data_IF_951271958976
#
_entry.id   IF_951271958976
#
_cell.length_a   1.000
_cell.length_b   1.000
_cell.length_c   1.000
_cell.angle_alpha   90.00
_cell.angle_beta   90.00
_cell.angle_gamma   90.00
#
_symmetry.space_group_name_H-M   'P 1'
#
loop_
_entity.id
_entity.type
_entity.pdbx_description
1 polymer ?
#
# COMPACT_ATOMS: atom_id res chain seq x y z
N UNK A 1 13.33 4.74 -24.41
CA UNK A 1 12.28 4.29 -24.55
C UNK A 1 10.91 5.43 -23.74
N UNK A 2 9.95 5.60 -24.97
CA UNK A 2 9.02 6.55 -24.07
C UNK A 2 8.10 5.67 -22.95
N UNK A 3 8.24 6.12 -21.93
CA UNK A 3 7.56 5.68 -20.66
C UNK A 3 6.18 6.56 -21.48
N UNK A 4 5.19 5.82 -21.21
CA UNK A 4 3.53 6.16 -21.25
C UNK A 4 3.66 5.95 -19.42
N UNK A 5 3.27 7.25 -18.41
CA UNK A 5 3.12 6.73 -17.34
C UNK A 5 1.90 6.18 -17.04
N UNK A 6 1.32 5.36 -16.10
CA UNK A 6 0.42 4.80 -15.56
C UNK A 6 -0.11 5.60 -15.54
N UNK A 7 -0.35 6.82 -15.41
CA UNK A 7 -1.51 7.83 -14.32
C UNK A 7 -1.94 8.96 -15.42
N UNK A 8 -2.79 9.64 -15.24
CA UNK A 8 -3.54 10.36 -16.32
C UNK A 8 -2.52 12.07 -15.39
N UNK A 9 -2.30 12.91 -16.19
CA UNK A 9 -1.97 14.40 -15.45
C UNK A 9 -2.77 15.02 -16.25
N UNK A 10 -3.19 16.12 -15.53
CA UNK A 10 -3.23 17.35 -16.00
C UNK A 10 -2.48 18.70 -15.70
N UNK A 11 -2.25 19.32 -16.48
CA UNK A 11 -1.12 20.50 -16.41
C UNK A 11 0.04 20.20 -15.33
N UNK A 12 0.08 18.68 -15.80
CA UNK A 12 1.45 17.79 -15.30
C UNK A 12 1.48 17.57 -14.10
N UNK A 13 0.06 17.66 -13.06
CA UNK A 13 0.07 17.31 -11.81
C UNK A 13 -0.98 15.89 -12.14
N UNK A 14 0.03 14.94 -10.69
CA UNK A 14 -0.89 13.35 -11.45
C UNK A 14 -2.66 13.21 -11.04
N UNK A 15 -3.69 12.72 -11.72
CA UNK A 15 -4.39 12.38 -11.45
C UNK A 15 -4.55 12.02 -9.69
N UNK A 16 -5.03 13.18 -8.58
CA UNK A 16 -4.80 12.02 -7.21
C UNK A 16 -5.96 11.35 -6.75
N UNK A 17 -7.08 10.86 -7.56
CA UNK A 17 -7.97 10.07 -7.38
C UNK A 17 -7.96 8.93 -8.07
N UNK A 18 -7.13 8.48 -9.11
CA UNK A 18 -6.54 7.79 -9.82
C UNK A 18 -5.39 6.96 -9.13
N UNK A 19 -4.48 7.91 -8.58
CA UNK A 19 -3.41 7.29 -7.91
C UNK A 19 -3.88 6.43 -6.64
N UNK A 20 -4.77 7.09 -5.81
CA UNK A 20 -5.43 6.92 -4.72
C UNK A 20 -6.23 5.25 -4.93
N UNK A 21 -6.99 5.35 -5.97
CA UNK A 21 -7.78 4.15 -6.81
C UNK A 21 -6.67 3.21 -7.05
N UNK A 22 -5.63 3.08 -7.25
CA UNK A 22 -5.11 2.17 -7.42
C UNK A 22 -4.15 1.86 -6.43
N UNK A 23 -4.24 2.70 -5.33
CA UNK A 23 -3.26 2.35 -4.43
C UNK A 23 -3.78 1.63 -3.17
N UNK A 24 -5.21 1.95 -3.31
CA UNK A 24 -6.21 0.72 -2.51
C UNK A 24 -6.26 -0.53 -3.27
N UNK A 25 -6.39 -0.54 -4.88
CA UNK A 25 -6.02 -2.04 -5.13
C UNK A 25 -4.92 -2.95 -5.05
N UNK A 26 -3.98 -2.10 -5.25
CA UNK A 26 -2.16 -2.42 -4.85
C UNK A 26 -2.11 -3.06 -3.40
N UNK A 27 -3.01 -2.63 -2.32
CA UNK A 27 -2.58 -3.07 -0.82
C UNK A 27 -3.67 -4.03 -0.77
N UNK A 28 -5.00 -3.65 -1.21
CA UNK A 28 -6.27 -5.21 -1.18
C UNK A 28 -5.43 -6.18 -1.59
N UNK A 29 -4.64 -6.44 -2.47
CA UNK A 29 -4.24 -7.55 -3.57
C UNK A 29 -2.82 -7.88 -2.54
N UNK A 30 -2.08 -7.00 -1.82
CA UNK A 30 -1.20 -7.65 -1.10
C UNK A 30 -1.42 -7.95 0.05
N UNK A 31 -2.53 -7.48 0.72
CA UNK A 31 -3.58 -8.47 1.58
C UNK A 31 -3.46 -9.71 1.52
N UNK A 32 -4.33 -9.94 0.47
CA UNK A 32 -5.10 -11.45 0.04
C UNK A 32 -3.96 -11.94 0.11
N UNK A 33 -2.47 -11.65 -0.83
CA UNK A 33 -1.39 -12.85 -0.29
C UNK A 33 -1.18 -13.04 0.52
N UNK A 34 -1.11 -11.66 1.91
CA UNK A 34 -0.62 -11.78 2.92
C UNK A 34 -1.19 -12.77 4.47
N UNK A 35 -2.78 -12.91 4.06
CA UNK A 35 -3.68 -13.41 4.19
C UNK A 35 -3.14 -15.21 4.63
N UNK A 36 -2.68 -15.82 2.91
CA UNK A 36 -2.34 -17.22 2.70
C UNK A 36 -0.66 -17.47 3.76
N UNK A 37 -0.14 -16.09 4.39
CA UNK A 37 0.70 -16.42 5.36
C UNK A 37 0.68 -16.33 6.89
N UNK A 38 -0.50 -15.35 7.26
CA UNK A 38 -1.13 -15.17 8.35
C UNK A 38 -2.08 -15.76 8.95
N UNK A 39 -2.91 -16.65 7.97
CA UNK A 39 -3.81 -17.65 8.84
C UNK A 39 -3.09 -18.88 9.81
N UNK A 40 -2.11 -19.22 9.13
CA UNK A 40 -1.41 -20.34 9.72
C UNK A 40 -0.69 -19.77 10.97
N UNK A 41 -0.79 -18.17 11.41
CA UNK A 41 0.11 -17.62 12.93
C UNK A 41 -1.34 -17.30 13.55
N UNK A 42 -0.51 -17.15 14.70
CA UNK A 42 -1.24 -16.59 15.95
C UNK A 42 -1.26 -14.92 15.75
N UNK A 43 -1.81 -14.24 16.29
CA UNK A 43 -2.58 -12.47 15.82
C UNK A 43 -1.37 -11.97 16.16
N UNK A 44 -0.74 -11.98 17.16
CA UNK A 44 0.46 -11.26 17.86
C UNK A 44 1.86 -11.50 16.72
N UNK A 45 1.68 -12.64 16.19
CA UNK A 45 3.06 -12.78 15.17
C UNK A 45 2.57 -11.99 14.08
N UNK A 46 1.28 -12.03 13.85
CA UNK A 46 0.72 -11.62 12.39
C UNK A 46 0.94 -10.00 12.74
N UNK A 47 0.24 -9.70 13.54
CA UNK A 47 0.78 -7.89 13.99
C UNK A 47 1.96 -7.62 13.82
N UNK A 48 3.13 -8.35 14.79
CA UNK A 48 4.47 -8.17 14.72
C UNK A 48 5.23 -8.19 13.26
N UNK A 49 4.39 -8.89 12.33
CA UNK A 49 5.21 -9.70 11.15
C UNK A 49 4.22 -7.97 9.95
N UNK A 50 3.15 -7.85 10.27
CA UNK A 50 2.62 -6.70 9.01
C UNK A 50 3.52 -5.41 9.59
N UNK A 51 3.41 -5.27 10.87
CA UNK A 51 4.44 -4.08 11.57
C UNK A 51 5.89 -4.04 11.18
N UNK A 52 6.36 -5.25 10.06
CA UNK A 52 7.82 -5.18 9.57
C UNK A 52 7.98 -4.86 8.37
N UNK A 53 6.93 -5.23 7.32
CA UNK A 53 6.64 -5.43 6.04
C UNK A 53 7.07 -3.43 5.81
N UNK A 54 8.32 -3.55 4.94
CA UNK A 54 8.12 -2.34 4.44
C UNK A 54 7.42 -1.71 3.07
N UNK A 55 6.11 -1.37 3.06
CA UNK A 55 4.82 -1.16 2.76
C UNK A 55 5.16 0.09 1.41
N UNK A 56 6.08 1.21 2.06
CA UNK A 56 6.42 2.41 1.40
C UNK A 56 7.48 2.04 0.50
N UNK A 57 8.63 1.24 0.89
CA UNK A 57 9.41 0.70 -0.60
C UNK A 57 9.11 -0.19 -1.58
N UNK A 58 8.10 -0.70 -0.86
CA UNK A 58 7.22 -1.96 -1.97
C UNK A 58 6.33 -1.66 -2.83
N UNK A 59 5.59 -0.03 -2.64
CA UNK A 59 4.95 0.84 -3.60
C UNK A 59 5.89 1.67 -4.53
N UNK A 60 7.15 2.24 -3.89
CA UNK A 60 8.07 2.89 -4.84
C UNK A 60 8.60 2.13 -5.55
N UNK A 61 8.76 0.89 -5.25
CA UNK A 61 9.55 0.14 -6.55
C UNK A 61 8.53 -0.52 -7.80
N UNK A 62 7.15 -0.70 -7.06
CA UNK A 62 6.15 -0.99 -8.33
C UNK A 62 6.34 0.29 -9.07
N UNK A 63 6.43 1.50 -8.75
CA UNK A 63 5.97 2.73 -9.39
C UNK A 63 7.56 2.76 -9.78
N UNK A 64 8.49 2.59 -10.04
CA UNK A 64 9.67 2.82 -10.10
C UNK A 64 9.97 4.31 -11.44
N UNK A 65 8.87 4.11 -12.49
CA UNK A 65 9.14 5.13 -13.87
C UNK A 65 8.15 5.88 -13.37
N UNK A 66 7.57 6.13 -12.24
CA UNK A 66 6.49 6.98 -11.95
C UNK A 66 7.29 7.97 -11.59
N UNK A 67 6.52 9.77 -11.94
CA UNK A 67 7.13 10.66 -11.34
C UNK A 67 6.80 11.00 -9.80
N UNK A 68 7.86 11.06 -8.72
CA UNK A 68 8.04 11.30 -7.50
C UNK A 68 7.11 11.88 -6.62
N UNK A 69 5.72 12.90 -7.12
CA UNK A 69 4.78 13.22 -6.25
C UNK A 69 3.53 12.02 -6.88
N UNK A 70 4.04 10.93 -7.81
CA UNK A 70 2.93 10.03 -8.00
C UNK A 70 3.35 8.89 -6.93
N UNK A 71 4.39 8.62 -7.00
CA UNK A 71 5.00 7.53 -5.67
C UNK A 71 4.76 8.86 -4.31
N UNK A 72 4.96 9.60 -3.91
CA UNK A 72 4.24 10.07 -2.81
C UNK A 72 2.68 10.21 -2.11
N UNK A 73 1.74 10.28 -3.57
CA UNK A 73 0.79 10.19 -3.36
C UNK A 73 0.04 8.54 -2.98
N UNK A 74 1.31 8.01 -3.93
CA UNK A 74 0.50 6.59 -3.68
C UNK A 74 1.35 5.46 -2.17
N UNK A 75 2.01 6.27 -1.98
CA UNK A 75 2.82 5.94 -0.73
C UNK A 75 2.25 6.44 0.77
N UNK A 76 1.39 7.81 0.97
CA UNK A 76 0.62 7.94 1.81
C UNK A 76 -0.47 7.54 2.09
N UNK A 77 -1.30 7.26 1.04
CA UNK A 77 -2.41 6.31 0.99
C UNK A 77 -2.24 4.84 1.49
N UNK A 78 -1.20 4.27 0.86
CA UNK A 78 -1.26 2.86 1.30
C UNK A 78 -0.38 2.84 2.66
N UNK A 79 0.30 3.35 3.15
CA UNK A 79 0.78 3.70 4.76
C UNK A 79 -0.48 3.95 5.49
N UNK A 80 -1.45 4.75 5.40
CA UNK A 80 -3.21 4.98 5.54
C UNK A 80 -3.76 4.02 6.07
N UNK A 81 -3.67 3.22 4.79
CA UNK A 81 -4.44 1.72 4.76
C UNK A 81 -4.07 0.36 5.50
N UNK A 82 -2.55 1.02 5.86
CA UNK A 82 -2.47 0.16 6.79
C UNK A 82 -2.10 0.31 8.71
N UNK A 83 -1.87 1.16 8.64
CA UNK A 83 -2.56 1.99 9.74
C UNK A 83 -4.01 1.61 10.26
N UNK A 84 -4.68 2.11 9.64
CA UNK A 84 -6.04 0.96 9.55
C UNK A 84 -6.61 -0.26 10.05
N UNK A 85 -5.51 -0.48 8.92
CA UNK A 85 -5.40 -2.60 9.18
C UNK A 85 -4.93 -2.62 10.16
N UNK A 86 -4.07 -2.37 10.51
CA UNK A 86 -2.84 -2.58 12.02
C UNK A 86 -3.74 -2.20 13.13
N UNK A 87 -5.04 -1.57 13.12
CA UNK A 87 -5.75 -0.71 14.40
C UNK A 87 -7.06 -2.18 14.68
N UNK A 88 -7.40 -2.26 12.83
CA UNK A 88 -8.11 -3.78 13.43
C UNK A 88 -7.27 -4.87 14.10
N UNK A 89 -6.51 -5.27 13.45
CA UNK A 89 -5.75 -6.43 14.08
C UNK A 89 -5.64 -6.23 15.76
N UNK A 90 -5.41 -4.88 15.65
CA UNK A 90 -4.89 -4.63 18.06
C UNK A 90 -6.06 -4.83 18.42
N UNK A 91 -7.34 -4.52 17.79
CA UNK A 91 -8.46 -4.55 18.58
C UNK A 91 -9.25 -5.97 18.25
N UNK A 92 -8.72 -6.93 17.33
CA UNK A 92 -9.11 -8.46 17.53
C UNK A 92 -8.08 -9.17 18.56
N UNK A 93 -6.54 -8.55 18.92
CA UNK A 93 -5.90 -8.81 20.02
C UNK A 93 -6.33 -8.57 21.13
N UNK A 94 -7.73 -7.61 21.22
CA UNK A 94 -8.47 -7.21 22.59
C UNK A 94 -7.35 -5.93 22.99
N UNK A 95 -6.56 -5.01 22.27
CA UNK A 95 -5.86 -4.31 22.58
C UNK A 95 -6.33 -2.86 21.85
#
# INVERSE_FOLDING_TARGET
MYNLSRFTAVNGIPDREEVETWAENYFHNLLTLLNAFFSQVEIDDALDRMRKIPFAQLVVEELENESEEVKKIAVDKVMELVEIEIRYMEAYAGR
#
